data_IF_446143837331
#
_entry.id   IF_446143837331
#
_cell.length_a   1.000
_cell.length_b   1.000
_cell.length_c   1.000
_cell.angle_alpha   90.00
_cell.angle_beta   90.00
_cell.angle_gamma   90.00
#
_symmetry.space_group_name_H-M   'P 1'
#
loop_
_entity.id
_entity.type
_entity.pdbx_description
1 polymer ?
#
# COMPACT_ATOMS: atom_id res chain seq x y z
N UNK A 1 -40.76 -73.59 -21.44
CA UNK A 1 -39.86 -73.40 -20.61
C UNK A 1 -39.39 -71.82 -20.71
N UNK A 2 -39.53 -71.01 -19.98
CA UNK A 2 -38.93 -69.50 -20.59
C UNK A 2 -38.34 -68.97 -19.64
N UNK A 3 -37.06 -68.49 -20.09
CA UNK A 3 -36.08 -67.88 -19.30
C UNK A 3 -36.51 -66.12 -19.21
N UNK A 4 -36.34 -65.99 -17.94
CA UNK A 4 -36.51 -64.41 -17.37
C UNK A 4 -35.36 -63.68 -18.10
N UNK A 5 -35.40 -62.58 -18.46
CA UNK A 5 -34.39 -61.83 -19.07
C UNK A 5 -34.07 -60.86 -17.91
N UNK A 6 -33.05 -60.60 -16.90
CA UNK A 6 -33.36 -59.58 -16.12
C UNK A 6 -32.10 -58.41 -16.61
N UNK A 7 -32.82 -57.49 -16.90
CA UNK A 7 -32.72 -56.11 -16.98
C UNK A 7 -32.09 -55.38 -15.68
N UNK A 8 -30.85 -55.01 -15.94
CA UNK A 8 -29.96 -54.24 -15.04
C UNK A 8 -30.02 -52.80 -15.14
N UNK A 9 -30.09 -52.03 -14.77
CA UNK A 9 -30.54 -51.08 -15.00
C UNK A 9 -29.22 -49.87 -14.07
N UNK A 10 -28.53 -49.95 -14.93
CA UNK A 10 -27.15 -48.50 -14.22
C UNK A 10 -27.57 -47.62 -14.10
N UNK A 11 -27.68 -46.89 -12.69
CA UNK A 11 -27.75 -45.53 -12.59
C UNK A 11 -26.59 -45.23 -12.66
N UNK A 12 -26.48 -43.93 -13.29
CA UNK A 12 -25.43 -43.20 -13.84
C UNK A 12 -25.14 -42.13 -12.57
N UNK A 13 -24.46 -42.35 -11.61
CA UNK A 13 -23.91 -40.98 -10.34
C UNK A 13 -23.12 -39.65 -11.34
N UNK A 14 -23.89 -38.73 -11.75
CA UNK A 14 -23.14 -37.69 -12.21
C UNK A 14 -22.42 -37.14 -10.89
N UNK A 15 -20.84 -37.87 -10.87
CA UNK A 15 -20.28 -36.63 -9.72
C UNK A 15 -20.09 -35.47 -10.34
N UNK A 16 -20.91 -33.84 -10.51
CA UNK A 16 -20.46 -32.70 -10.80
C UNK A 16 -19.43 -31.95 -9.53
N UNK A 17 -18.11 -32.22 -10.15
CA UNK A 17 -16.91 -31.45 -9.41
C UNK A 17 -17.05 -30.01 -9.30
N UNK A 18 -17.57 -29.52 -8.49
CA UNK A 18 -17.74 -27.90 -8.14
C UNK A 18 -16.08 -27.94 -7.88
N UNK A 19 -15.42 -27.64 -9.18
CA UNK A 19 -14.02 -26.37 -8.91
C UNK A 19 -14.61 -25.51 -7.81
N UNK A 20 -14.30 -24.86 -6.90
CA UNK A 20 -14.26 -23.92 -6.31
C UNK A 20 -12.98 -23.32 -6.24
N UNK A 21 -12.96 -22.13 -7.62
CA UNK A 21 -11.94 -21.61 -7.01
C UNK A 21 -11.27 -20.45 -6.26
N UNK A 22 -10.63 -20.45 -5.56
CA UNK A 22 -10.65 -19.49 -4.40
C UNK A 22 -10.91 -18.25 -5.61
N UNK A 23 -11.90 -17.42 -4.41
CA UNK A 23 -11.93 -15.91 -5.19
C UNK A 23 -11.42 -14.97 -4.52
N UNK A 24 -10.32 -14.72 -5.25
CA UNK A 24 -9.50 -14.33 -4.57
C UNK A 24 -10.37 -12.66 -4.37
N UNK A 25 -10.61 -12.37 -2.94
CA UNK A 25 -11.24 -10.89 -3.06
C UNK A 25 -9.96 -10.11 -3.11
N UNK A 26 -10.49 -8.82 -4.58
CA UNK A 26 -9.47 -8.18 -4.83
C UNK A 26 -9.71 -7.22 -3.89
N UNK A 27 -9.35 -6.74 -2.42
CA UNK A 27 -9.73 -5.63 -2.06
C UNK A 27 -9.30 -4.60 -2.02
N UNK A 28 -9.61 -4.22 -3.73
CA UNK A 28 -9.08 -2.60 -3.58
C UNK A 28 -9.60 -1.68 -2.23
N UNK A 29 -8.76 -1.78 -1.65
CA UNK A 29 -9.60 0.02 -0.82
C UNK A 29 -9.76 1.02 -1.62
N UNK A 30 -11.10 1.41 -1.51
CA UNK A 30 -11.44 3.15 -1.91
C UNK A 30 -10.61 4.14 -1.37
N UNK A 31 -10.02 4.76 -2.14
CA UNK A 31 -9.44 5.58 -1.32
C UNK A 31 -10.22 6.72 -1.40
N UNK A 32 -10.58 7.54 -0.04
CA UNK A 32 -11.53 8.03 0.57
C UNK A 32 -11.13 9.19 0.63
N UNK A 33 -11.26 10.84 0.09
CA UNK A 33 -11.23 12.16 0.92
C UNK A 33 -11.74 11.82 1.86
N UNK A 34 -10.55 12.14 3.36
CA UNK A 34 -11.03 12.68 4.44
C UNK A 34 -10.82 13.75 4.85
N UNK A 35 -9.66 14.59 4.43
CA UNK A 35 -9.88 16.18 4.84
C UNK A 35 -10.22 16.82 3.51
N UNK A 36 -10.89 17.23 3.63
CA UNK A 36 -11.58 18.38 2.77
C UNK A 36 -10.53 19.16 1.89
N UNK A 37 -9.75 19.89 2.97
CA UNK A 37 -8.49 21.19 3.02
C UNK A 37 -7.18 20.62 2.13
N UNK A 38 -7.28 19.01 1.45
CA UNK A 38 -6.29 19.08 0.44
C UNK A 38 -5.39 19.83 -0.78
N UNK A 39 -4.41 20.34 -0.82
CA UNK A 39 -4.34 21.07 -2.03
C UNK A 39 -4.40 20.07 -3.42
N UNK A 40 -5.00 20.83 -4.50
CA UNK A 40 -5.01 19.99 -5.44
C UNK A 40 -3.86 18.99 -5.94
N UNK A 41 -2.41 19.23 -5.69
CA UNK A 41 -1.06 19.14 -6.18
C UNK A 41 -1.31 17.72 -4.91
N UNK A 42 -1.48 17.03 -3.67
CA UNK A 42 -1.59 16.47 -2.13
C UNK A 42 -2.59 15.55 -3.30
N UNK A 43 -3.52 15.63 -3.81
CA UNK A 43 -5.20 15.25 -4.43
C UNK A 43 -4.54 14.51 -5.51
N UNK A 44 -3.33 15.09 -5.79
CA UNK A 44 -2.92 14.50 -7.64
C UNK A 44 -2.09 13.57 -7.50
N UNK A 45 -1.29 13.64 -6.40
CA UNK A 45 -0.21 12.94 -5.78
C UNK A 45 -1.27 11.20 -4.71
N UNK A 46 -1.98 11.82 -4.00
CA UNK A 46 -2.71 10.70 -2.88
C UNK A 46 -3.69 9.79 -3.55
N UNK A 47 -4.35 10.40 -4.91
CA UNK A 47 -5.47 9.58 -5.64
C UNK A 47 -4.88 9.03 -6.43
N UNK A 48 -4.75 10.29 -7.65
CA UNK A 48 -4.09 9.27 -9.00
C UNK A 48 -2.82 8.92 -9.12
N UNK A 49 -1.96 8.45 -7.72
CA UNK A 49 -0.99 7.80 -7.76
C UNK A 49 0.43 8.81 -8.44
N UNK A 50 0.30 9.99 -7.81
CA UNK A 50 1.44 10.99 -8.59
C UNK A 50 3.02 10.91 -7.77
N UNK A 51 3.74 11.35 -8.29
CA UNK A 51 4.85 11.81 -7.92
C UNK A 51 5.67 13.68 -7.16
N UNK A 52 5.72 13.51 -6.55
CA UNK A 52 6.23 15.03 -6.08
C UNK A 52 7.95 15.10 -6.78
N UNK A 53 7.54 16.54 -6.92
CA UNK A 53 9.45 16.96 -7.32
C UNK A 53 10.25 16.39 -6.41
N UNK A 54 11.54 15.98 -6.73
CA UNK A 54 12.67 15.90 -6.20
C UNK A 54 12.98 16.73 -5.20
N UNK A 55 13.59 17.25 -4.07
CA UNK A 55 13.95 18.43 -3.33
C UNK A 55 13.33 19.33 -2.92
N UNK A 56 11.75 19.16 -3.34
CA UNK A 56 10.94 20.45 -2.90
C UNK A 56 10.16 19.86 -1.45
N UNK A 57 9.89 19.36 -0.60
CA UNK A 57 9.94 18.63 0.11
C UNK A 57 10.22 19.90 1.37
N UNK A 58 9.70 20.54 2.32
CA UNK A 58 10.10 20.89 3.40
C UNK A 58 10.54 19.85 4.49
N UNK A 59 9.83 18.90 4.53
CA UNK A 59 9.76 17.40 5.20
C UNK A 59 11.29 16.86 5.40
N UNK A 60 12.13 17.47 4.34
CA UNK A 60 13.50 17.05 4.06
C UNK A 60 14.54 17.47 5.30
N UNK A 61 14.22 18.80 5.39
CA UNK A 61 14.98 19.32 6.50
C UNK A 61 14.36 19.48 7.98
N UNK A 62 13.20 18.34 7.99
CA UNK A 62 12.67 18.06 9.55
C UNK A 62 13.39 17.36 10.37
N UNK A 63 13.69 17.82 11.50
CA UNK A 63 14.69 16.60 12.35
C UNK A 63 14.20 16.71 13.75
N UNK A 64 12.97 17.44 13.95
CA UNK A 64 12.82 17.25 15.65
C UNK A 64 12.05 16.03 15.34
N UNK A 65 12.11 15.71 16.90
CA UNK A 65 11.25 14.41 17.45
C UNK A 65 9.87 14.87 17.32
N UNK A 66 9.32 13.86 16.65
CA UNK A 66 7.70 13.19 16.49
C UNK A 66 6.87 12.50 15.49
N UNK A 67 5.88 12.75 14.95
CA UNK A 67 5.43 11.56 14.42
C UNK A 67 5.51 12.24 12.95
N UNK A 68 5.42 11.57 11.65
CA UNK A 68 4.67 11.89 10.49
C UNK A 68 3.13 11.35 10.13
N UNK A 69 2.16 11.78 9.94
CA UNK A 69 0.81 11.65 9.68
C UNK A 69 0.85 11.55 8.61
N UNK A 70 -0.55 10.77 8.13
CA UNK A 70 -1.41 10.77 6.49
C UNK A 70 -1.79 12.10 6.76
N UNK A 71 -1.60 13.15 5.90
CA UNK A 71 -1.95 13.69 5.50
C UNK A 71 -4.11 14.45 4.84
N UNK A 72 -4.17 12.99 4.54
CA UNK A 72 -5.73 12.87 4.48
C UNK A 72 -6.91 11.98 5.88
N UNK A 73 -6.08 11.27 6.37
CA UNK A 73 -6.74 10.55 7.73
C UNK A 73 -5.73 11.02 9.12
N UNK A 74 -4.84 11.36 9.35
CA UNK A 74 -4.02 11.99 10.59
C UNK A 74 -3.76 10.37 10.80
N UNK A 75 -3.50 8.99 10.06
CA UNK A 75 -3.08 8.15 10.71
C UNK A 75 -1.53 8.20 10.87
N UNK A 76 -0.95 7.86 12.07
CA UNK A 76 -0.06 7.95 12.22
C UNK A 76 0.80 6.65 11.30
N UNK A 77 2.12 7.42 10.98
CA UNK A 77 2.58 6.16 10.02
C UNK A 77 4.00 6.08 9.93
N UNK A 78 5.05 6.96 10.45
CA UNK A 78 6.11 7.02 10.96
C UNK A 78 6.74 7.82 12.10
N UNK A 79 7.48 7.06 12.64
CA UNK A 79 8.14 7.81 13.95
C UNK A 79 9.53 8.67 13.02
N UNK A 80 9.73 9.62 13.87
CA UNK A 80 10.84 10.78 13.25
C UNK A 80 12.70 10.05 13.63
N UNK A 81 12.37 9.12 14.38
CA UNK A 81 13.23 8.43 14.42
C UNK A 81 14.02 7.38 13.27
N UNK A 82 12.82 6.85 12.29
CA UNK A 82 13.16 6.22 11.24
C UNK A 82 13.96 6.68 9.86
N UNK A 83 13.29 8.48 10.54
CA UNK A 83 13.90 9.01 8.98
C UNK A 83 15.16 9.29 8.99
N UNK A 84 15.70 9.30 7.63
CA UNK A 84 16.91 9.10 7.24
C UNK A 84 17.29 9.96 5.84
N UNK A 85 18.50 10.67 5.61
CA UNK A 85 18.45 11.17 4.33
C UNK A 85 18.91 9.96 3.15
N UNK A 86 18.15 9.87 2.34
CA UNK A 86 18.64 8.84 1.62
C UNK A 86 19.62 9.78 0.27
N UNK A 87 19.67 10.89 0.24
CA UNK A 87 20.45 11.63 -1.08
C UNK A 87 19.17 12.17 -2.56
N UNK A 88 18.30 11.12 -2.50
CA UNK A 88 17.09 10.68 -3.58
C UNK A 88 16.31 12.19 -4.21
N UNK A 89 16.02 13.10 -2.48
CA UNK A 89 15.38 14.98 -2.57
C UNK A 89 13.85 14.20 -2.01
N UNK A 90 13.54 12.92 -1.82
CA UNK A 90 11.98 12.71 -0.92
C UNK A 90 12.56 12.31 0.25
N UNK A 91 11.48 12.43 1.50
CA UNK A 91 11.25 12.36 2.51
C UNK A 91 11.60 10.38 2.67
N UNK A 92 12.63 9.81 3.29
CA UNK A 92 12.93 8.79 3.32
C UNK A 92 13.00 8.38 4.95
N UNK A 93 12.66 6.87 4.52
CA UNK A 93 12.39 5.98 6.26
C UNK A 93 12.90 4.59 6.22
N UNK A 94 13.82 4.31 7.47
CA UNK A 94 14.18 2.95 7.42
C UNK A 94 13.26 1.79 8.04
N UNK A 95 11.75 2.41 8.65
CA UNK A 95 10.72 1.49 8.59
C UNK A 95 9.46 2.46 9.11
N UNK A 96 8.52 1.85 8.65
CA UNK A 96 7.35 2.44 9.11
C UNK A 96 6.48 1.48 10.70
N UNK A 97 5.67 2.42 10.89
CA UNK A 97 5.12 1.92 12.52
C UNK A 97 4.13 0.67 12.30
N UNK A 98 3.96 -0.28 13.10
CA UNK A 98 2.90 -1.34 12.62
C UNK A 98 1.95 -1.09 12.09
N UNK A 99 1.48 -1.46 11.31
CA UNK A 99 -0.08 -1.66 10.55
C UNK A 99 -0.34 -0.53 9.69
N UNK A 100 0.65 0.77 9.81
CA UNK A 100 0.63 1.73 9.02
C UNK A 100 0.33 1.72 7.64
N UNK A 101 0.66 0.41 6.86
CA UNK A 101 0.87 0.63 5.51
C UNK A 101 0.04 -0.36 4.79
N UNK A 102 -0.50 -0.67 3.79
CA UNK A 102 -0.74 -2.16 2.90
C UNK A 102 0.22 -1.40 1.51
N UNK A 103 0.90 -3.16 0.70
CA UNK A 103 1.56 -2.72 -0.18
C UNK A 103 0.60 -3.11 -1.31
N UNK A 104 1.23 -2.85 -2.60
CA UNK A 104 0.70 -3.25 -4.19
C UNK A 104 2.17 -3.53 -5.11
N UNK A 105 2.29 -3.89 -5.78
CA UNK A 105 2.96 -4.41 -7.03
C UNK A 105 2.88 -3.16 -7.76
N UNK A 106 3.20 -2.67 -7.80
CA UNK A 106 3.45 -1.37 -9.55
C UNK A 106 4.38 -1.71 -10.29
N UNK A 107 3.87 -1.79 -11.31
CA UNK A 107 4.58 -2.28 -13.03
C UNK A 107 4.67 -0.83 -14.04
N UNK A 108 4.38 0.78 -13.44
CA UNK A 108 4.07 2.03 -14.16
C UNK A 108 5.94 1.93 -14.23
N UNK A 109 6.05 2.94 -15.50
CA UNK A 109 7.50 3.14 -16.13
C UNK A 109 8.36 1.95 -16.24
N UNK A 110 7.66 0.36 -16.62
CA UNK A 110 8.14 -0.79 -17.34
C UNK A 110 9.40 -1.39 -16.09
N UNK A 111 8.80 -0.67 -15.09
CA UNK A 111 9.93 -1.73 -13.65
C UNK A 111 8.39 -1.62 -12.94
N UNK A 112 9.13 -3.20 -12.10
CA UNK A 112 8.29 -3.37 -11.08
C UNK A 112 8.80 -3.32 -9.48
N UNK A 113 7.77 -2.23 -8.96
CA UNK A 113 8.45 -1.30 -7.54
C UNK A 113 7.25 -1.76 -6.74
N UNK A 114 7.34 -1.77 -5.54
CA UNK A 114 6.38 -1.97 -4.52
C UNK A 114 5.97 -0.74 -3.69
N UNK A 115 4.71 -0.58 -3.99
CA UNK A 115 3.96 0.83 -3.57
C UNK A 115 3.64 0.33 -2.55
N UNK A 116 3.50 1.31 -1.55
CA UNK A 116 2.36 1.53 -0.61
C UNK A 116 1.72 2.57 -0.43
N UNK A 117 0.44 2.38 -0.02
CA UNK A 117 -0.72 3.06 0.54
C UNK A 117 -1.06 2.76 2.27
N UNK A 118 -1.25 4.08 2.81
CA UNK A 118 -2.22 4.11 4.21
C UNK A 118 -3.20 3.14 4.34
N UNK A 119 -3.00 2.38 5.05
CA UNK A 119 -3.88 1.17 5.61
C UNK A 119 -5.22 1.69 5.71
N UNK A 120 -5.30 2.59 6.64
CA UNK A 120 -6.86 3.49 7.11
C UNK A 120 -7.42 3.75 5.92
N UNK A 121 -6.72 4.90 4.82
CA UNK A 121 -7.59 5.84 4.29
C UNK A 121 -7.15 5.54 2.68
N UNK A 122 -6.43 4.21 2.11
CA UNK A 122 -6.10 3.99 0.84
C UNK A 122 -5.40 4.89 -0.21
N UNK A 123 -5.00 6.03 0.56
CA UNK A 123 -4.34 6.67 -0.36
C UNK A 123 -2.62 6.59 -0.90
N UNK A 124 -2.33 6.57 -1.55
CA UNK A 124 -0.94 6.79 -2.30
C UNK A 124 0.07 7.61 -1.65
N UNK A 125 1.37 6.69 -0.85
CA UNK A 125 2.20 7.57 -0.21
C UNK A 125 3.61 7.47 -0.95
N UNK A 126 3.71 6.21 -1.74
CA UNK A 126 5.51 6.51 -2.28
C UNK A 126 5.35 4.77 -2.39
N UNK A 127 6.83 4.62 -2.37
CA UNK A 127 7.24 2.94 -2.63
C UNK A 127 8.51 2.67 -1.72
N UNK A 128 8.53 1.33 -1.92
CA UNK A 128 9.78 0.38 -1.20
C UNK A 128 10.41 0.64 -1.97
N UNK A 129 11.97 0.65 -1.07
CA UNK A 129 13.27 0.14 -1.76
C UNK A 129 14.25 -0.46 -1.20
N UNK A 130 14.91 -1.55 -1.41
CA UNK A 130 15.63 -2.18 -0.45
C UNK A 130 16.68 -2.07 -0.56
N UNK A 131 17.13 -0.60 -0.47
CA UNK A 131 18.55 0.52 -0.89
C UNK A 131 18.42 0.98 0.75
N UNK A 132 17.91 0.51 1.59
CA UNK A 132 18.21 1.63 2.99
C UNK A 132 19.05 1.20 3.85
N UNK A 133 19.47 1.95 4.56
CA UNK A 133 20.29 1.74 6.23
C UNK A 133 19.75 0.32 6.99
N UNK A 134 20.88 -0.44 7.03
CA UNK A 134 21.13 -1.67 7.78
C UNK A 134 20.30 -2.72 8.44
N UNK A 135 19.14 -2.45 9.49
CA UNK A 135 18.41 -3.81 10.05
C UNK A 135 17.55 -4.04 9.43
N UNK A 136 16.64 -3.62 8.69
CA UNK A 136 15.88 -4.31 7.69
C UNK A 136 15.94 -3.70 5.98
N UNK A 137 17.27 -2.80 5.24
CA UNK A 137 17.51 -3.00 4.29
C UNK A 137 16.30 -1.60 3.52
N UNK A 138 15.30 -1.71 4.03
CA UNK A 138 14.04 -0.94 3.57
C UNK A 138 14.26 0.49 3.54
N UNK A 139 13.76 1.10 2.88
CA UNK A 139 13.73 2.60 2.21
C UNK A 139 12.37 2.65 1.80
N UNK A 140 11.30 3.88 3.15
CA UNK A 140 10.66 3.74 2.39
C UNK A 140 10.63 5.08 1.46
N UNK A 141 10.85 5.42 0.54
CA UNK A 141 10.41 7.08 -0.56
C UNK A 141 8.95 7.07 -0.27
N UNK A 142 8.89 8.49 0.82
CA UNK A 142 7.95 9.18 0.66
C UNK A 142 7.88 10.33 -0.27
N UNK A 143 6.47 10.32 -0.69
CA UNK A 143 6.42 11.87 -1.29
C UNK A 143 6.17 12.58 -0.16
N UNK A 144 6.37 13.58 0.58
CA UNK A 144 6.23 14.82 1.38
C UNK A 144 4.80 15.35 1.28
N UNK A 145 4.57 16.04 0.23
CA UNK A 145 2.87 16.41 0.44
C UNK A 145 1.47 15.50 0.88
N UNK A 146 2.40 13.86 1.21
CA UNK A 146 1.36 13.32 1.48
C UNK A 146 1.53 13.08 2.94
N UNK A 147 2.55 14.03 4.03
CA UNK A 147 2.51 13.60 4.98
C UNK A 147 2.55 14.84 5.72
N UNK A 148 2.15 14.83 7.10
CA UNK A 148 1.84 16.14 7.65
C UNK A 148 3.06 15.80 9.31
N UNK A 149 3.96 16.39 9.83
CA UNK A 149 5.01 16.35 10.93
C UNK A 149 3.83 16.97 12.27
N UNK A 150 4.03 15.99 13.13
CA UNK A 150 3.48 16.47 14.59
C UNK A 150 4.67 16.67 15.39
N UNK A 151 5.18 17.28 16.07
CA UNK A 151 6.36 17.11 17.44
C UNK A 151 6.00 16.70 18.60
N UNK A 152 6.53 16.19 19.06
CA UNK A 152 6.19 15.90 20.49
C UNK A 152 6.74 17.36 21.11
N UNK A 153 5.59 17.17 22.14
CA UNK A 153 5.64 18.11 23.12
C UNK A 153 6.74 18.09 24.27
#
# INVERSE_FOLDING_TARGET
MMLKRNFLKLLGFSSLLFLSLPYKILYSATKKIINPNLSKAQKDIMFKEGTERPFTSELLKENRKGFYHCANCNAKLFASTAKFDSGTGWPSFSEALPGAFKTKIDYSYGMKRVEYHCANCGVHHGHVFLDGPSATGKRFCNNGLCLIFIPES
#
